data_IF_904941933839
#
_entry.id   IF_904941933839
#
_cell.length_a   1.000
_cell.length_b   1.000
_cell.length_c   1.000
_cell.angle_alpha   90.00
_cell.angle_beta   90.00
_cell.angle_gamma   90.00
#
_symmetry.space_group_name_H-M   'P 1'
#
loop_
_entity.id
_entity.type
_entity.pdbx_description
1 polymer ?
#
# COMPACT_ATOMS: atom_id res chain seq x y z
N UNK A 1 -18.20 -61.65 -57.64
CA UNK A 1 -19.42 -62.19 -57.47
C UNK A 1 -18.48 -62.82 -55.83
N UNK A 2 -19.51 -62.56 -54.74
CA UNK A 2 -18.52 -62.63 -53.46
C UNK A 2 -19.61 -64.04 -52.91
N UNK A 3 -18.52 -64.61 -51.88
CA UNK A 3 -18.73 -65.77 -50.90
C UNK A 3 -17.75 -65.87 -50.13
N UNK A 4 -17.35 -65.61 -48.81
CA UNK A 4 -17.53 -66.11 -47.83
C UNK A 4 -17.20 -67.34 -46.99
N UNK A 5 -15.72 -66.83 -46.16
CA UNK A 5 -16.40 -68.14 -44.75
C UNK A 5 -15.46 -67.25 -43.59
N UNK A 6 -15.70 -67.74 -42.53
CA UNK A 6 -15.00 -66.77 -40.91
C UNK A 6 -15.04 -68.59 -40.36
N UNK A 7 -14.05 -68.25 -39.73
CA UNK A 7 -13.82 -69.16 -38.51
C UNK A 7 -12.59 -68.38 -37.66
N UNK A 8 -12.94 -68.17 -36.36
CA UNK A 8 -11.92 -68.10 -35.55
C UNK A 8 -11.38 -68.85 -34.90
N UNK A 9 -10.00 -69.20 -33.30
CA UNK A 9 -9.69 -69.72 -32.79
C UNK A 9 -8.86 -69.30 -31.90
N UNK A 10 -9.91 -68.85 -30.36
CA UNK A 10 -9.04 -68.39 -29.22
C UNK A 10 -8.43 -68.90 -28.72
N UNK A 11 -7.09 -68.41 -28.32
CA UNK A 11 -5.79 -69.43 -27.56
C UNK A 11 -6.99 -69.29 -26.09
N UNK A 12 -7.19 -70.21 -25.74
CA UNK A 12 -6.96 -70.26 -23.65
C UNK A 12 -5.83 -71.01 -23.18
N UNK A 13 -5.59 -69.55 -22.44
CA UNK A 13 -4.58 -69.73 -21.25
C UNK A 13 -4.69 -69.50 -19.84
N UNK A 14 -3.90 -70.53 -18.80
CA UNK A 14 -4.49 -70.92 -17.76
C UNK A 14 -4.81 -70.12 -16.74
N UNK A 15 -5.46 -69.96 -15.71
CA UNK A 15 -5.16 -69.11 -14.58
C UNK A 15 -4.69 -69.43 -13.58
N UNK A 16 -3.19 -69.21 -13.26
CA UNK A 16 -2.77 -69.19 -11.80
C UNK A 16 -2.92 -68.39 -11.07
N UNK A 17 -3.86 -68.26 -9.77
CA UNK A 17 -3.91 -66.91 -9.38
C UNK A 17 -2.30 -67.08 -7.94
N UNK A 18 -1.81 -65.91 -7.79
CA UNK A 18 -0.95 -65.74 -7.14
C UNK A 18 -1.57 -65.29 -5.41
N UNK A 19 -0.58 -65.61 -4.63
CA UNK A 19 -0.89 -66.18 -3.11
C UNK A 19 -1.41 -64.62 -2.48
N UNK A 20 -2.33 -64.15 -1.92
CA UNK A 20 -2.86 -63.08 -1.11
C UNK A 20 -1.69 -62.52 0.19
N UNK A 21 -1.57 -61.21 0.63
CA UNK A 21 -0.87 -60.79 0.96
C UNK A 21 -0.97 -61.38 2.53
N UNK A 22 0.01 -62.06 3.79
CA UNK A 22 0.30 -62.05 5.09
C UNK A 22 0.24 -60.61 5.30
N UNK A 23 -0.26 -60.50 6.44
CA UNK A 23 -0.19 -59.57 7.41
C UNK A 23 1.03 -58.94 8.52
N UNK A 24 1.82 -58.53 7.30
CA UNK A 24 2.73 -57.72 8.24
C UNK A 24 3.80 -56.73 7.37
N UNK A 25 3.06 -55.84 7.32
CA UNK A 25 3.64 -54.78 6.55
C UNK A 25 3.06 -53.33 7.57
N UNK A 26 4.51 -53.19 8.47
CA UNK A 26 4.20 -52.12 9.32
C UNK A 26 4.30 -50.76 8.40
N UNK A 27 2.97 -50.14 8.33
CA UNK A 27 2.89 -48.53 7.94
C UNK A 27 3.75 -48.01 9.09
N UNK A 28 4.94 -47.47 8.80
CA UNK A 28 4.65 -46.44 9.29
C UNK A 28 4.69 -45.52 8.74
N UNK A 29 3.77 -44.89 9.62
CA UNK A 29 2.73 -43.78 9.32
C UNK A 29 4.79 -42.41 9.05
N UNK A 30 4.63 -42.40 8.06
CA UNK A 30 5.79 -40.59 8.56
C UNK A 30 4.34 -39.77 8.47
N UNK A 31 4.35 -39.77 9.50
CA UNK A 31 4.03 -38.41 10.45
C UNK A 31 4.59 -37.44 10.23
N UNK A 32 4.17 -36.84 9.16
CA UNK A 32 4.93 -35.26 8.82
C UNK A 32 4.48 -34.07 10.38
N UNK A 33 5.51 -34.30 10.45
CA UNK A 33 5.41 -33.11 11.95
C UNK A 33 5.19 -32.33 11.51
N UNK A 34 4.39 -31.04 11.23
CA UNK A 34 4.23 -29.63 11.13
C UNK A 34 4.45 -29.06 12.45
N UNK A 35 5.72 -28.45 12.46
CA UNK A 35 6.06 -27.93 14.19
C UNK A 35 4.89 -26.81 14.72
N UNK A 36 4.40 -27.47 15.79
CA UNK A 36 3.34 -26.35 16.24
C UNK A 36 3.82 -25.03 16.31
N UNK A 37 2.97 -24.41 14.81
CA UNK A 37 3.36 -22.70 14.82
C UNK A 37 2.96 -21.96 16.63
N UNK A 38 3.71 -21.50 16.96
CA UNK A 38 3.73 -20.75 18.22
C UNK A 38 2.20 -19.83 18.01
N UNK A 39 1.55 -19.50 19.04
CA UNK A 39 0.52 -18.56 19.84
C UNK A 39 0.65 -17.70 19.07
N UNK A 40 2.17 -17.19 19.00
CA UNK A 40 2.98 -15.96 18.51
C UNK A 40 2.78 -15.53 17.04
N UNK A 41 2.88 -16.60 16.13
CA UNK A 41 3.07 -16.61 14.48
C UNK A 41 1.52 -16.45 14.22
N UNK A 42 0.55 -17.21 14.73
CA UNK A 42 -0.79 -17.32 14.51
C UNK A 42 -1.27 -16.13 14.86
N UNK A 43 -0.80 -15.42 15.83
CA UNK A 43 -1.33 -13.73 15.94
C UNK A 43 -0.92 -12.99 15.01
N UNK A 44 0.14 -12.84 14.51
CA UNK A 44 0.95 -12.37 13.43
C UNK A 44 0.02 -12.59 12.17
N UNK A 45 0.22 -13.70 11.64
CA UNK A 45 -0.46 -13.73 10.87
C UNK A 45 -1.90 -13.18 10.22
N UNK A 46 -2.28 -13.85 11.42
CA UNK A 46 -3.93 -13.04 12.08
C UNK A 46 -3.77 -11.29 11.40
N UNK A 47 -2.73 -10.56 12.23
CA UNK A 47 -2.46 -9.20 12.60
C UNK A 47 -2.32 -8.58 10.67
N UNK A 48 -1.83 -9.91 9.53
CA UNK A 48 -1.31 -9.68 8.42
C UNK A 48 -2.08 -9.56 7.80
N UNK A 49 -3.44 -10.90 7.72
CA UNK A 49 -4.73 -10.33 7.35
C UNK A 49 -5.55 -9.79 7.18
N UNK A 50 -5.48 -9.67 8.78
CA UNK A 50 -6.36 -7.89 8.65
C UNK A 50 -5.84 -6.51 8.19
N UNK A 51 -4.48 -6.37 8.33
CA UNK A 51 -4.04 -5.18 7.55
C UNK A 51 -4.08 -5.15 6.32
N UNK A 52 -4.13 -6.65 5.23
CA UNK A 52 -4.20 -6.57 4.02
C UNK A 52 -5.10 -6.32 3.81
N UNK A 53 -6.47 -6.45 4.54
CA UNK A 53 -8.07 -6.36 4.68
C UNK A 53 -8.04 -4.73 4.18
N UNK A 54 -7.54 -4.53 5.57
CA UNK A 54 -7.73 -2.85 5.55
C UNK A 54 -7.15 -1.73 5.02
N UNK A 55 -6.23 -2.16 4.48
CA UNK A 55 -5.59 -1.85 2.97
C UNK A 55 -6.40 -1.88 1.43
N UNK A 56 -6.69 -2.69 1.59
CA UNK A 56 -7.61 -2.83 0.24
C UNK A 56 -8.93 -2.03 0.15
N UNK A 57 -9.77 -1.88 1.67
CA UNK A 57 -10.45 -1.41 1.74
C UNK A 57 -10.51 0.34 1.50
N UNK A 58 -8.97 0.75 1.86
CA UNK A 58 -8.67 2.03 1.89
C UNK A 58 -8.33 2.53 0.17
N UNK A 59 -8.70 1.61 -0.56
CA UNK A 59 -8.25 2.04 -2.15
C UNK A 59 -9.70 1.87 -3.04
N UNK A 60 -9.94 2.87 -3.80
CA UNK A 60 -11.05 3.02 -4.43
C UNK A 60 -10.89 1.63 -5.02
N UNK A 61 -12.67 1.71 -5.26
CA UNK A 61 -12.78 0.06 -5.54
C UNK A 61 -12.56 -0.16 -7.27
N UNK A 62 -12.44 0.74 -7.85
CA UNK A 62 -11.93 0.62 -9.44
C UNK A 62 -10.55 0.26 -9.35
N UNK A 63 -9.55 0.34 -8.54
CA UNK A 63 -8.05 0.08 -8.76
C UNK A 63 -7.81 -0.81 -7.23
N UNK A 64 -9.31 -1.63 -6.66
CA UNK A 64 -9.08 -2.56 -5.51
C UNK A 64 -7.97 -3.70 -6.14
N UNK A 65 -9.68 -3.95 -7.61
CA UNK A 65 -8.74 -5.45 -8.01
C UNK A 65 -7.61 -5.73 -8.95
N UNK A 66 -6.38 -4.63 -9.10
CA UNK A 66 -5.17 -4.45 -9.32
C UNK A 66 -3.90 -4.98 -7.80
N UNK A 67 -4.47 -4.96 -7.19
CA UNK A 67 -4.23 -5.13 -5.56
C UNK A 67 -4.11 -6.10 -4.85
N UNK A 68 -4.87 -7.34 -5.50
CA UNK A 68 -5.79 -8.38 -4.68
C UNK A 68 -4.44 -9.08 -5.02
N UNK A 69 -3.99 -9.18 -5.85
CA UNK A 69 -2.85 -10.21 -6.02
C UNK A 69 -1.69 -9.77 -5.18
N UNK A 70 -1.44 -9.07 -4.68
CA UNK A 70 -0.66 -8.72 -3.39
C UNK A 70 -0.68 -9.18 -1.96
N UNK A 71 -0.10 -10.93 -1.66
CA UNK A 71 0.06 -11.40 -0.56
C UNK A 71 0.62 -11.36 0.36
N UNK A 72 1.67 -10.41 -0.12
CA UNK A 72 2.56 -9.67 1.27
C UNK A 72 2.46 -8.11 1.47
N UNK A 73 2.01 -7.64 2.67
CA UNK A 73 1.50 -6.61 3.11
C UNK A 73 2.50 -5.59 2.83
N UNK A 74 3.65 -5.86 3.11
CA UNK A 74 4.61 -4.84 2.56
C UNK A 74 4.60 -4.73 1.21
N UNK A 75 5.02 -5.49 0.15
CA UNK A 75 4.76 -5.85 -1.31
C UNK A 75 3.42 -4.50 -1.80
N UNK A 76 2.22 -4.77 -1.22
CA UNK A 76 1.01 -4.38 -1.22
C UNK A 76 1.66 -2.70 -0.99
N UNK A 77 1.87 -2.16 0.36
CA UNK A 77 2.09 -0.80 0.56
C UNK A 77 2.86 -0.37 -0.05
N UNK A 78 4.09 -0.31 -0.33
CA UNK A 78 5.04 -0.16 -1.57
C UNK A 78 4.31 0.11 -2.71
N UNK A 79 3.41 -1.12 -3.53
CA UNK A 79 2.71 -0.98 -4.92
C UNK A 79 1.32 0.03 -4.42
N UNK A 80 0.79 0.41 -2.99
CA UNK A 80 0.37 1.77 -3.45
C UNK A 80 1.43 2.92 -3.28
N UNK A 81 2.17 3.20 -2.44
CA UNK A 81 2.60 4.22 -2.88
C UNK A 81 3.08 4.65 -3.64
N UNK A 82 3.63 3.51 -4.24
CA UNK A 82 4.14 3.82 -6.08
C UNK A 82 3.23 4.75 -6.75
N UNK A 83 2.38 4.19 -6.75
CA UNK A 83 0.86 4.23 -7.46
C UNK A 83 0.10 5.87 -7.30
N UNK A 84 0.16 5.88 -6.15
CA UNK A 84 -0.50 7.11 -5.41
C UNK A 84 0.04 8.08 -4.49
N UNK A 85 1.58 7.53 -4.43
CA UNK A 85 2.60 8.68 -3.51
C UNK A 85 2.64 9.89 -4.36
N UNK A 86 2.57 10.13 -5.55
CA UNK A 86 2.75 10.89 -6.36
C UNK A 86 4.05 10.63 -7.00
N UNK A 87 4.54 10.99 -8.72
CA UNK A 87 6.00 10.62 -9.13
C UNK A 87 7.06 12.20 -8.27
N UNK A 88 8.09 11.66 -7.93
CA UNK A 88 9.05 12.72 -7.95
C UNK A 88 9.10 13.92 -8.34
N UNK A 89 8.49 14.15 -9.78
CA UNK A 89 9.20 15.57 -10.12
C UNK A 89 7.22 16.53 -10.14
N UNK A 90 6.26 15.77 -9.92
CA UNK A 90 5.06 16.31 -9.77
C UNK A 90 5.29 16.85 -7.79
N UNK A 91 5.93 15.79 -6.81
CA UNK A 91 6.82 16.59 -5.45
C UNK A 91 7.17 17.76 -5.66
N UNK A 92 8.31 17.43 -6.81
CA UNK A 92 9.40 18.43 -6.88
C UNK A 92 8.52 19.89 -7.37
N UNK A 93 7.96 19.78 -8.12
CA UNK A 93 6.51 20.90 -8.27
C UNK A 93 6.12 21.44 -7.46
N UNK A 94 5.12 20.62 -7.26
CA UNK A 94 4.43 21.42 -5.94
C UNK A 94 5.09 21.92 -4.61
N UNK A 95 6.41 21.47 -4.42
CA UNK A 95 7.14 21.94 -3.39
C UNK A 95 7.47 23.40 -4.06
N UNK A 96 8.01 23.34 -4.67
CA UNK A 96 8.24 24.93 -5.90
C UNK A 96 7.04 25.99 -5.65
N UNK A 97 6.13 25.39 -6.22
CA UNK A 97 4.82 26.47 -6.13
C UNK A 97 4.71 26.67 -4.57
N UNK A 98 4.53 25.65 -4.10
CA UNK A 98 4.63 26.10 -2.19
C UNK A 98 5.54 27.23 -1.64
N UNK A 99 6.76 27.01 -2.09
CA UNK A 99 7.51 27.76 -1.61
C UNK A 99 7.74 29.23 -2.38
N UNK A 100 7.04 29.11 -3.44
CA UNK A 100 6.65 30.56 -4.32
C UNK A 100 5.63 30.98 -3.93
N UNK A 101 4.20 30.33 -3.30
CA UNK A 101 3.25 31.39 -2.33
C UNK A 101 3.56 31.41 -1.33
N UNK A 102 4.67 30.81 -0.43
CA UNK A 102 5.21 31.00 0.44
C UNK A 102 5.84 32.55 0.35
N UNK A 103 6.95 32.52 -0.50
CA UNK A 103 7.82 33.61 -0.55
C UNK A 103 6.81 35.04 -1.21
N UNK A 104 5.65 34.85 -1.77
CA UNK A 104 4.62 35.59 -2.17
C UNK A 104 3.24 35.95 -1.30
N UNK A 105 3.54 35.60 -0.11
CA UNK A 105 2.64 36.23 0.46
C UNK A 105 2.27 37.74 0.74
N UNK A 106 1.30 37.70 -0.07
CA UNK A 106 1.25 39.53 -0.32
C UNK A 106 -0.51 39.88 0.72
N UNK A 107 -0.37 40.83 1.64
CA UNK A 107 -1.68 41.29 1.73
C UNK A 107 -2.26 41.90 0.81
N UNK A 108 -3.34 40.88 0.24
CA UNK A 108 -4.75 41.64 -0.30
C UNK A 108 -5.26 42.89 0.44
N UNK A 109 -5.60 43.84 -0.36
CA UNK A 109 -6.19 44.91 0.92
C UNK A 109 -7.17 44.80 1.69
N UNK A 110 -8.13 43.65 1.49
CA UNK A 110 -8.93 43.51 2.63
C UNK A 110 -8.97 42.12 3.22
N UNK A 111 -7.96 41.87 3.49
CA UNK A 111 -7.83 40.44 4.42
C UNK A 111 -6.89 41.40 5.87
N UNK A 112 -7.90 40.23 7.05
CA UNK A 112 -7.35 40.57 7.68
C UNK A 112 -5.86 40.06 8.93
N UNK A 113 -5.42 40.65 9.62
CA UNK A 113 -4.40 39.75 10.55
C UNK A 113 -4.68 38.52 10.61
N UNK A 114 -5.71 38.29 11.23
CA UNK A 114 -5.87 36.31 11.42
C UNK A 114 -5.90 35.62 9.99
N UNK A 115 -6.24 36.40 9.37
CA UNK A 115 -6.50 35.55 7.80
C UNK A 115 -5.14 35.35 7.21
N UNK A 116 -4.66 36.03 7.33
CA UNK A 116 -2.97 36.22 7.10
C UNK A 116 -2.33 35.58 7.75
N UNK A 117 -2.38 35.44 8.50
CA UNK A 117 -1.31 34.49 9.72
C UNK A 117 -2.26 32.79 9.14
N UNK A 118 -3.49 32.97 9.68
CA UNK A 118 -4.09 31.54 9.16
C UNK A 118 -3.39 30.97 7.60
N UNK A 119 -3.67 31.59 6.92
CA UNK A 119 -2.86 31.55 5.63
C UNK A 119 -1.44 31.04 5.78
N UNK A 120 -0.66 31.60 6.09
CA UNK A 120 0.70 31.57 6.68
C UNK A 120 0.89 30.24 7.04
N UNK A 121 0.58 30.01 8.32
CA UNK A 121 0.28 28.36 9.20
C UNK A 121 -0.31 27.42 8.30
N UNK A 122 -0.73 27.78 7.32
CA UNK A 122 -1.45 26.36 6.35
C UNK A 122 -0.04 26.44 5.40
N UNK A 123 0.33 27.61 4.52
CA UNK A 123 1.59 26.89 4.16
C UNK A 123 2.92 26.16 4.61
N UNK A 124 2.74 27.00 5.94
CA UNK A 124 4.26 26.29 6.71
C UNK A 124 3.60 24.61 6.98
N UNK A 125 3.00 24.24 7.21
CA UNK A 125 2.31 23.19 7.66
C UNK A 125 2.51 21.85 6.62
N UNK A 126 1.71 22.83 4.93
CA UNK A 126 2.25 21.82 3.86
C UNK A 126 3.50 21.83 3.54
N UNK A 127 4.30 22.66 3.68
CA UNK A 127 6.10 22.81 3.65
C UNK A 127 6.71 21.42 4.45
N UNK A 128 6.20 21.64 5.68
CA UNK A 128 6.91 20.61 6.97
C UNK A 128 6.14 19.06 6.49
N UNK A 129 5.09 19.10 6.04
CA UNK A 129 4.58 17.33 5.56
C UNK A 129 5.34 17.12 4.28
N UNK A 130 6.25 18.39 3.43
CA UNK A 130 7.29 17.92 2.56
C UNK A 130 8.44 17.95 2.48
N UNK A 131 8.90 17.79 3.76
CA UNK A 131 10.14 18.27 4.52
C UNK A 131 11.02 18.89 4.48
N UNK A 132 10.30 20.45 4.40
CA UNK A 132 11.08 21.61 4.22
C UNK A 132 10.43 21.87 5.46
N UNK A 133 11.49 22.78 6.71
CA UNK A 133 12.01 23.21 7.24
C UNK A 133 11.85 25.05 7.48
N UNK A 134 11.03 25.31 7.79
CA UNK A 134 10.93 26.77 7.68
C UNK A 134 11.26 27.19 9.13
N UNK A 135 12.19 28.25 9.09
CA UNK A 135 12.58 28.91 10.76
C UNK A 135 11.81 29.83 10.77
N UNK A 136 11.38 29.71 12.17
CA UNK A 136 10.85 30.46 13.02
C UNK A 136 10.79 32.16 13.07
N UNK A 137 12.49 32.55 12.65
CA UNK A 137 12.68 33.82 12.44
C UNK A 137 12.22 34.41 11.12
N UNK A 138 12.23 33.49 9.81
CA UNK A 138 11.54 33.75 8.50
C UNK A 138 10.22 33.97 8.60
N UNK A 139 9.12 32.72 9.51
CA UNK A 139 8.36 33.50 9.27
C UNK A 139 7.69 34.45 10.34
N UNK A 140 8.54 34.85 11.37
CA UNK A 140 8.16 36.45 12.01
C UNK A 140 8.51 37.66 11.42
N UNK A 141 9.34 37.31 9.86
CA UNK A 141 9.90 38.64 9.23
C UNK A 141 8.69 38.37 7.49
N UNK A 142 8.21 37.34 7.46
CA UNK A 142 7.03 37.08 6.63
C UNK A 142 6.18 37.90 6.92
N UNK A 143 5.29 37.85 8.51
CA UNK A 143 4.31 37.64 8.65
C UNK A 143 4.57 39.67 9.14
N UNK A 144 5.28 40.12 9.94
CA UNK A 144 5.99 41.17 9.57
C UNK A 144 5.59 41.78 8.38
N UNK A 145 6.25 41.77 7.24
CA UNK A 145 6.36 42.02 6.28
C UNK A 145 4.61 41.98 5.10
N UNK A 146 3.85 41.20 5.87
CA UNK A 146 2.50 41.03 5.53
C UNK A 146 1.65 41.95 6.48
N UNK A 147 1.97 43.14 7.29
CA UNK A 147 1.28 43.33 8.01
C UNK A 147 0.59 44.79 6.59
N UNK A 148 -0.40 44.88 6.82
CA UNK A 148 -1.25 46.51 5.77
C UNK A 148 -0.61 47.41 6.70
N UNK A 149 -0.34 47.95 5.74
CA UNK A 149 0.30 50.13 6.51
C UNK A 149 -0.41 50.49 7.47
N UNK A 150 -1.76 50.07 7.59
CA UNK A 150 -3.06 50.70 8.42
C UNK A 150 -1.84 49.98 10.21
N UNK A 151 -1.40 48.47 10.45
CA UNK A 151 -0.72 48.44 11.26
C UNK A 151 0.88 49.12 11.49
N UNK A 152 1.56 49.39 10.91
CA UNK A 152 3.18 50.00 10.78
C UNK A 152 2.94 51.34 11.72
N UNK A 153 1.43 52.23 11.47
CA UNK A 153 1.96 53.56 12.09
C UNK A 153 1.20 52.98 13.23
N UNK A 154 0.65 52.29 14.13
CA UNK A 154 0.36 51.93 15.23
C UNK A 154 1.46 51.47 16.64
N UNK A 155 2.58 51.47 15.57
CA UNK A 155 3.90 50.51 16.64
C UNK A 155 4.87 51.57 17.17
N UNK A 156 4.77 53.27 16.86
CA UNK A 156 5.38 54.11 17.40
C UNK A 156 5.55 54.79 18.61
N UNK A 157 5.55 54.19 19.49
CA UNK A 157 6.06 54.99 20.96
C UNK A 157 7.21 54.23 21.46
#
# INVERSE_FOLDING_TARGET
>A
MASLSLSGKIEGSSRGSPPGPSPEEDFRIVEQTYEPTTAEEKLDQRNKMKARGTLLMALLNKDQLKFHSYQDVKLLMEAIEKRYGGNKESKKVQRTLLKQQYESIATSSLETLDQTFDRLQKLISQLEVQGEVVQQEDMNLKLMRSLPSEWKTHVLI
#
